data_IF_993382045843
#
_entry.id   IF_993382045843
#
_cell.length_a   1.000
_cell.length_b   1.000
_cell.length_c   1.000
_cell.angle_alpha   90.00
_cell.angle_beta   90.00
_cell.angle_gamma   90.00
#
_symmetry.space_group_name_H-M   'P 1'
#
loop_
_entity.id
_entity.type
_entity.pdbx_description
1 polymer ?
#
# COMPACT_ATOMS: atom_id res chain seq x y z
N UNK A 1 -7.58 -80.07 0.90
CA UNK A 1 -8.43 -80.75 1.36
C UNK A 1 -8.56 -80.03 2.84
N UNK A 2 -10.18 -79.32 2.75
CA UNK A 2 -11.19 -79.96 2.31
C UNK A 2 -12.06 -77.84 2.89
N UNK A 3 -12.36 -77.05 1.92
CA UNK A 3 -13.86 -77.08 1.82
C UNK A 3 -15.01 -77.01 3.43
N UNK A 4 -14.66 -75.29 3.04
CA UNK A 4 -16.49 -75.10 4.22
C UNK A 4 -16.70 -73.56 3.23
N UNK A 5 -18.38 -74.31 2.98
CA UNK A 5 -19.29 -73.63 2.78
C UNK A 5 -19.74 -72.03 2.54
N UNK A 6 -20.79 -71.97 1.90
CA UNK A 6 -21.97 -70.96 1.53
C UNK A 6 -22.44 -70.51 2.63
N UNK A 7 -22.76 -69.18 2.85
CA UNK A 7 -23.97 -68.13 2.91
C UNK A 7 -24.01 -66.80 2.55
N UNK A 8 -25.47 -66.78 1.65
CA UNK A 8 -25.62 -65.22 1.29
C UNK A 8 -26.70 -64.86 2.77
N UNK A 9 -26.58 -63.44 3.00
CA UNK A 9 -27.80 -62.98 3.50
C UNK A 9 -27.50 -61.81 3.10
N UNK A 10 -28.90 -60.78 2.67
CA UNK A 10 -29.25 -59.37 2.21
C UNK A 10 -28.93 -58.62 3.73
N UNK A 11 -28.76 -57.48 3.24
CA UNK A 11 -28.59 -55.83 4.25
C UNK A 11 -29.58 -55.56 3.14
N UNK A 12 -30.46 -54.89 3.45
CA UNK A 12 -30.93 -53.42 2.97
C UNK A 12 -30.84 -52.43 4.06
N UNK A 13 -30.94 -51.11 4.05
CA UNK A 13 -31.23 -49.93 4.30
C UNK A 13 -30.20 -48.95 4.53
N UNK A 14 -31.12 -47.66 4.21
CA UNK A 14 -31.10 -45.83 4.55
C UNK A 14 -29.71 -45.25 4.36
N UNK A 15 -30.59 -44.27 3.27
CA UNK A 15 -29.85 -43.50 2.61
C UNK A 15 -30.10 -42.23 3.86
N UNK A 16 -29.18 -41.99 4.41
CA UNK A 16 -29.11 -40.60 5.65
C UNK A 16 -29.32 -39.37 4.68
N UNK A 17 -30.06 -38.39 4.30
CA UNK A 17 -29.54 -37.27 4.06
C UNK A 17 -29.39 -36.80 5.58
N UNK A 18 -27.94 -36.23 5.06
CA UNK A 18 -27.11 -35.61 6.02
C UNK A 18 -27.91 -33.80 5.77
N UNK A 19 -28.55 -33.23 6.78
CA UNK A 19 -28.86 -31.49 6.17
C UNK A 19 -27.63 -30.83 7.09
N UNK A 20 -26.95 -30.33 5.99
CA UNK A 20 -26.06 -29.53 6.47
C UNK A 20 -26.83 -28.47 6.66
N UNK A 21 -26.55 -28.23 8.06
CA UNK A 21 -27.37 -26.68 8.58
C UNK A 21 -25.96 -25.82 8.08
N UNK A 22 -26.44 -25.02 7.26
CA UNK A 22 -25.87 -24.00 7.09
C UNK A 22 -25.48 -22.97 8.16
N UNK A 23 -24.82 -22.50 8.94
CA UNK A 23 -24.78 -21.83 9.76
C UNK A 23 -24.15 -21.03 9.11
N UNK A 24 -25.03 -19.40 9.14
CA UNK A 24 -24.64 -18.36 8.46
C UNK A 24 -23.44 -17.65 8.84
N UNK A 25 -22.36 -17.63 8.11
CA UNK A 25 -20.65 -17.14 8.76
C UNK A 25 -21.52 -15.56 8.76
N UNK A 26 -21.37 -15.25 9.96
CA UNK A 26 -21.99 -13.76 9.99
C UNK A 26 -20.81 -12.82 10.01
N UNK A 27 -20.62 -12.01 8.72
CA UNK A 27 -20.15 -11.48 8.26
C UNK A 27 -20.22 -10.06 8.53
N UNK A 28 -19.76 -10.20 10.04
CA UNK A 28 -19.93 -8.42 10.37
C UNK A 28 -19.47 -7.33 9.33
N UNK A 29 -20.79 -6.96 9.11
CA UNK A 29 -20.38 -5.61 7.89
C UNK A 29 -19.39 -5.16 8.65
N UNK A 30 -18.06 -4.75 7.95
CA UNK A 30 -17.19 -4.09 8.48
C UNK A 30 -17.48 -2.58 8.47
N UNK A 31 -17.64 -1.72 9.61
CA UNK A 31 -17.81 -0.71 9.80
C UNK A 31 -17.32 0.78 8.70
N UNK A 32 -18.45 1.57 8.16
CA UNK A 32 -18.23 2.41 7.55
C UNK A 32 -17.10 3.49 8.04
N UNK A 33 -15.67 4.12 7.69
CA UNK A 33 -15.31 5.37 8.15
C UNK A 33 -16.27 6.44 8.32
N UNK A 34 -16.03 6.90 9.61
CA UNK A 34 -17.11 8.56 10.25
C UNK A 34 -15.48 9.20 9.33
N UNK A 35 -16.37 9.91 8.70
CA UNK A 35 -15.22 11.25 8.09
C UNK A 35 -15.82 12.81 8.65
N UNK A 36 -15.07 14.12 8.99
CA UNK A 36 -15.70 15.01 9.67
C UNK A 36 -15.96 16.04 8.22
N UNK A 37 -15.30 15.71 6.95
CA UNK A 37 -14.98 16.52 5.93
C UNK A 37 -14.98 15.03 4.56
N UNK A 38 -16.07 15.71 3.83
CA UNK A 38 -16.22 15.18 2.22
C UNK A 38 -17.11 13.71 2.96
N UNK A 39 -16.92 12.35 1.73
CA UNK A 39 -17.37 11.40 2.18
C UNK A 39 -17.08 9.99 1.65
N UNK A 40 -17.05 8.89 2.31
CA UNK A 40 -16.41 7.65 1.45
C UNK A 40 -17.20 6.76 1.15
N UNK A 41 -16.72 6.05 0.13
CA UNK A 41 -17.56 4.97 -0.48
C UNK A 41 -16.75 3.91 -0.86
N UNK A 42 -17.30 2.40 -0.01
CA UNK A 42 -16.27 1.46 0.14
C UNK A 42 -16.76 0.48 -1.24
N UNK A 43 -15.83 0.65 -1.98
CA UNK A 43 -15.80 -0.84 -2.66
C UNK A 43 -15.33 -2.33 -1.83
N UNK A 44 -16.75 -2.96 -1.77
CA UNK A 44 -16.82 -4.03 -1.00
C UNK A 44 -15.78 -5.55 -1.30
N UNK A 45 -14.64 -6.19 -1.27
CA UNK A 45 -14.21 -7.24 -1.81
C UNK A 45 -14.07 -6.40 -2.99
N UNK A 46 -13.53 -5.83 -3.40
CA UNK A 46 -12.65 -5.43 -5.09
C UNK A 46 -12.41 -6.64 -5.55
N UNK A 47 -13.01 -7.44 -6.59
CA UNK A 47 -11.95 -8.73 -7.05
C UNK A 47 -10.67 -8.34 -7.89
N UNK A 48 -9.80 -9.44 -8.03
CA UNK A 48 -8.53 -9.22 -8.74
C UNK A 48 -8.38 -10.82 -9.33
N UNK A 49 -7.50 -10.72 -10.58
CA UNK A 49 -6.76 -11.84 -10.94
C UNK A 49 -5.39 -11.78 -10.70
N UNK A 50 -5.04 -10.90 -9.66
CA UNK A 50 -3.50 -11.41 -9.47
C UNK A 50 -3.43 -11.38 -7.81
N UNK A 51 -4.22 -10.76 -7.31
CA UNK A 51 -4.30 -10.71 -5.76
C UNK A 51 -5.52 -10.74 -5.22
N UNK A 52 -5.85 -11.32 -3.64
CA UNK A 52 -7.03 -11.72 -3.22
C UNK A 52 -7.70 -10.50 -3.59
N UNK A 53 -9.17 -10.80 -3.32
CA UNK A 53 -10.22 -9.48 -3.48
C UNK A 53 -9.94 -8.72 -2.24
N UNK A 54 -10.06 -7.68 -1.94
CA UNK A 54 -10.19 -6.96 -1.06
C UNK A 54 -10.81 -5.32 -0.68
N UNK A 55 -11.20 -4.79 0.10
CA UNK A 55 -11.93 -3.63 0.05
C UNK A 55 -11.22 -2.16 -0.06
N UNK A 56 -11.86 -1.41 -1.02
CA UNK A 56 -11.01 -0.20 -1.25
C UNK A 56 -12.24 1.38 -0.82
N UNK A 57 -11.83 1.67 -0.04
CA UNK A 57 -11.96 3.12 0.09
C UNK A 57 -12.22 4.01 -0.17
N UNK A 58 -12.56 5.05 -0.83
CA UNK A 58 -12.60 5.84 -1.75
C UNK A 58 -13.01 6.91 -1.45
N UNK A 59 -12.16 7.93 -1.03
CA UNK A 59 -12.66 9.48 0.19
C UNK A 59 -12.78 10.69 -1.23
N UNK A 60 -13.69 11.07 -1.25
CA UNK A 60 -14.25 12.73 -2.25
C UNK A 60 -14.12 13.48 -1.18
N UNK A 61 -14.00 14.64 -1.62
CA UNK A 61 -13.90 15.90 -0.80
C UNK A 61 -15.36 16.37 -0.87
N UNK A 62 -15.51 17.23 -0.12
CA UNK A 62 -17.10 18.38 -0.18
C UNK A 62 -17.02 18.61 -1.39
N UNK A 63 -17.92 18.76 -2.18
CA UNK A 63 -18.30 19.41 -3.47
C UNK A 63 -18.01 18.79 -4.68
N UNK A 64 -17.21 17.24 -4.49
CA UNK A 64 -17.01 16.65 -5.65
C UNK A 64 -17.93 17.00 -6.55
N UNK A 65 -17.54 17.01 -7.80
CA UNK A 65 -18.66 17.05 -8.78
C UNK A 65 -17.52 16.54 -10.02
N UNK A 66 -18.71 15.49 -10.84
CA UNK A 66 -18.15 14.88 -12.27
C UNK A 66 -17.76 15.77 -13.25
N UNK A 67 -18.49 17.37 -13.26
CA UNK A 67 -17.61 18.29 -14.20
C UNK A 67 -16.39 18.88 -13.57
N UNK A 68 -15.73 18.30 -12.74
CA UNK A 68 -14.71 18.97 -12.33
C UNK A 68 -13.40 17.81 -12.61
N UNK A 69 -11.86 17.59 -12.76
CA UNK A 69 -11.08 16.54 -12.58
C UNK A 69 -10.50 16.59 -11.50
N UNK A 70 -10.00 15.58 -10.79
CA UNK A 70 -9.21 15.57 -9.79
C UNK A 70 -8.12 14.73 -9.85
N UNK A 71 -7.08 15.06 -8.97
CA UNK A 71 -5.94 14.28 -8.35
C UNK A 71 -6.25 13.00 -7.80
N UNK A 72 -5.32 11.54 -8.20
CA UNK A 72 -5.65 11.03 -7.44
C UNK A 72 -4.59 9.97 -6.50
N UNK A 73 -4.65 9.79 -5.10
CA UNK A 73 -3.65 9.73 -4.44
C UNK A 73 -4.03 8.34 -3.81
N UNK A 74 -3.13 7.36 -3.84
CA UNK A 74 -3.66 6.03 -3.83
C UNK A 74 -2.45 5.80 -2.51
N UNK A 75 -3.63 5.33 -1.79
CA UNK A 75 -2.63 4.94 0.03
C UNK A 75 -3.26 4.00 -0.13
N UNK A 76 -1.91 3.13 0.45
CA UNK A 76 -1.93 1.57 1.38
C UNK A 76 -2.55 1.51 2.85
N UNK A 77 -2.71 0.63 3.52
CA UNK A 77 -3.25 0.17 4.55
C UNK A 77 -4.61 1.17 4.43
N UNK A 78 -5.69 1.00 3.17
CA UNK A 78 -6.55 2.06 3.46
C UNK A 78 -7.51 1.64 4.60
N UNK A 79 -7.67 0.71 5.34
CA UNK A 79 -8.68 0.43 6.79
C UNK A 79 -8.50 1.76 7.81
N UNK A 80 -6.60 2.44 7.46
CA UNK A 80 -6.26 3.11 8.41
C UNK A 80 -6.26 4.79 8.36
N UNK A 81 -7.01 4.63 7.03
CA UNK A 81 -6.91 6.38 6.88
C UNK A 81 -7.68 7.39 7.30
N UNK A 82 -8.70 6.94 7.70
CA UNK A 82 -9.82 8.30 7.64
C UNK A 82 -10.42 8.12 9.40
N UNK A 83 -10.34 7.07 9.70
CA UNK A 83 -11.39 6.57 11.26
C UNK A 83 -10.62 6.12 12.52
N UNK A 84 -10.50 6.62 13.26
CA UNK A 84 -9.81 5.99 14.55
C UNK A 84 -10.36 5.28 14.84
N UNK A 85 -11.76 5.30 15.20
CA UNK A 85 -12.44 4.26 15.81
C UNK A 85 -12.79 3.34 15.91
N UNK A 86 -12.40 2.62 14.25
CA UNK A 86 -12.29 1.59 13.59
C UNK A 86 -11.15 0.61 13.50
N UNK A 87 -9.84 1.71 14.21
CA UNK A 87 -8.82 0.52 13.71
C UNK A 87 -8.74 0.14 15.05
N UNK A 88 -7.63 -1.04 15.11
CA UNK A 88 -7.33 -1.90 16.44
C UNK A 88 -6.55 -0.93 17.39
N UNK A 89 -5.42 -0.03 16.82
CA UNK A 89 -4.75 0.61 17.54
C UNK A 89 -5.10 2.05 18.26
N UNK A 90 -6.77 2.50 17.60
CA UNK A 90 -7.38 3.61 17.83
C UNK A 90 -6.27 4.75 17.38
N UNK A 91 -5.65 4.56 16.27
CA UNK A 91 -5.31 5.75 15.44
C UNK A 91 -5.91 5.93 13.99
N UNK A 92 -5.74 7.01 13.18
CA UNK A 92 -5.98 7.10 11.85
C UNK A 92 -4.70 8.17 11.45
N UNK A 93 -4.54 8.11 9.97
CA UNK A 93 -3.77 9.06 9.86
C UNK A 93 -4.62 10.58 9.37
N UNK A 94 -6.12 10.36 9.45
CA UNK A 94 -6.81 11.81 9.05
C UNK A 94 -6.43 12.24 7.41
N UNK A 95 -6.13 11.72 6.89
CA UNK A 95 -5.92 11.93 5.51
C UNK A 95 -6.94 13.21 4.83
N UNK A 96 -8.56 12.58 5.10
CA UNK A 96 -9.07 13.27 4.73
C UNK A 96 -9.13 14.73 5.04
N UNK A 97 -8.94 15.09 6.14
CA UNK A 97 -8.72 16.32 7.11
C UNK A 97 -7.56 17.21 6.27
N UNK A 98 -7.08 16.55 6.43
CA UNK A 98 -5.28 17.00 5.82
C UNK A 98 -5.33 17.61 4.10
N UNK A 99 -5.86 16.99 3.63
CA UNK A 99 -6.26 17.11 2.22
C UNK A 99 -7.10 18.53 2.04
N UNK A 100 -8.12 18.25 2.88
CA UNK A 100 -9.01 19.22 2.77
C UNK A 100 -9.01 20.72 2.98
N UNK A 101 -8.07 20.59 4.00
CA UNK A 101 -7.30 21.84 4.75
C UNK A 101 -6.66 22.79 3.44
N UNK A 102 -5.72 21.67 3.07
CA UNK A 102 -4.93 22.48 1.88
C UNK A 102 -5.53 22.82 0.88
N UNK A 103 -6.16 21.85 0.14
CA UNK A 103 -7.44 22.67 -1.16
C UNK A 103 -8.11 23.76 -0.90
N UNK A 104 -8.38 23.47 0.49
CA UNK A 104 -9.49 24.85 1.04
C UNK A 104 -8.78 26.17 1.38
N UNK A 105 -6.94 25.94 0.89
CA UNK A 105 -5.44 27.01 1.17
C UNK A 105 -5.23 27.19 0.20
N UNK A 106 -5.38 26.47 -1.16
CA UNK A 106 -5.17 26.58 -2.44
C UNK A 106 -4.02 26.05 -2.59
N UNK A 107 -3.33 25.10 -2.19
CA UNK A 107 -1.61 24.90 -1.32
C UNK A 107 -1.56 23.09 -2.39
N UNK A 108 -2.47 22.85 -2.38
CA UNK A 108 -3.12 21.36 -3.69
C UNK A 108 -3.78 21.61 -4.16
N UNK A 109 -3.95 21.04 -5.67
CA UNK A 109 -5.38 20.98 -6.40
C UNK A 109 -6.25 19.71 -5.81
N UNK A 110 -7.35 20.12 -6.43
CA UNK A 110 -8.62 19.01 -6.08
C UNK A 110 -8.03 17.55 -6.15
N UNK A 111 -8.57 16.85 -5.16
CA UNK A 111 -7.98 15.58 -4.99
C UNK A 111 -8.98 14.77 -4.23
N UNK A 112 -8.67 13.33 -5.08
CA UNK A 112 -9.40 12.04 -3.80
C UNK A 112 -8.44 11.15 -3.25
N UNK A 113 -9.24 10.17 -2.81
CA UNK A 113 -8.19 9.20 -2.01
C UNK A 113 -8.71 8.14 -2.71
N UNK A 114 -7.80 7.09 -2.89
CA UNK A 114 -8.30 5.57 -2.91
C UNK A 114 -7.23 4.90 -1.83
N UNK A 115 -7.95 4.65 -1.06
CA UNK A 115 -7.24 3.92 0.31
C UNK A 115 -7.90 2.65 0.11
N UNK A 116 -6.59 1.94 -0.39
CA UNK A 116 -6.59 0.31 -0.59
C UNK A 116 -5.90 -0.30 0.61
N UNK A 117 -6.98 -1.20 0.98
CA UNK A 117 -6.82 -2.47 2.26
C UNK A 117 -5.54 -3.22 1.95
N UNK A 118 -5.09 -3.47 2.87
CA UNK A 118 -3.89 -4.31 2.95
C UNK A 118 -4.47 -6.27 3.34
N UNK A 119 -3.73 -7.07 2.77
CA UNK A 119 -3.95 -8.04 3.13
C UNK A 119 -3.94 -9.28 4.36
N UNK A 120 -3.87 -8.39 5.36
CA UNK A 120 -3.61 -9.09 6.36
C UNK A 120 -2.31 -9.36 6.81
N UNK A 121 -2.49 -10.85 6.75
CA UNK A 121 -1.16 -11.61 7.16
C UNK A 121 -0.24 -11.89 6.01
N UNK A 122 -1.09 -11.45 4.77
CA UNK A 122 -0.52 -11.10 3.55
C UNK A 122 0.40 -9.84 3.36
N UNK A 123 -0.16 -9.23 3.72
CA UNK A 123 0.34 -7.52 3.57
C UNK A 123 1.62 -7.59 3.58
N UNK A 124 2.57 -8.31 3.95
CA UNK A 124 4.30 -8.01 4.23
C UNK A 124 4.33 -9.35 2.28
N UNK A 125 3.75 -10.02 2.38
CA UNK A 125 4.30 -10.88 1.29
C UNK A 125 3.68 -9.87 -0.19
N UNK A 126 2.80 -9.31 0.02
CA UNK A 126 2.40 -8.14 -1.11
C UNK A 126 3.23 -6.67 -1.32
N UNK A 127 3.82 -6.14 -0.10
CA UNK A 127 4.25 -4.93 0.16
C UNK A 127 5.78 -4.89 -0.10
N UNK A 128 6.49 -6.50 0.25
CA UNK A 128 7.63 -6.15 -0.19
C UNK A 128 8.02 -6.34 -1.23
N UNK A 129 9.15 -5.63 -2.00
CA UNK A 129 9.57 -5.63 -3.30
C UNK A 129 10.28 -7.14 -3.64
N UNK A 130 9.50 -7.82 -4.58
CA UNK A 130 10.52 -9.50 -4.76
C UNK A 130 11.62 -9.38 -5.86
N UNK A 131 11.69 -8.12 -6.64
CA UNK A 131 12.88 -7.93 -7.03
C UNK A 131 13.83 -7.61 -6.26
N UNK A 132 13.96 -7.12 -5.14
CA UNK A 132 15.06 -6.65 -4.84
C UNK A 132 15.53 -8.13 -4.02
N UNK A 133 14.69 -8.67 -3.52
CA UNK A 133 15.44 -10.25 -3.53
C UNK A 133 16.50 -11.07 -4.69
N UNK A 134 16.73 -10.37 -5.44
CA UNK A 134 17.69 -10.97 -6.96
C UNK A 134 18.52 -10.59 -6.77
N UNK A 135 19.40 -9.62 -5.64
CA UNK A 135 20.49 -9.03 -4.91
C UNK A 135 20.55 -9.61 -3.90
N UNK A 136 19.96 -10.43 -3.41
CA UNK A 136 20.04 -11.37 -1.68
C UNK A 136 20.61 -11.94 -1.91
N UNK A 137 21.63 -13.04 -1.52
CA UNK A 137 22.58 -14.61 -1.80
C UNK A 137 20.97 -15.75 -1.41
N UNK A 138 20.76 -16.60 -1.92
CA UNK A 138 19.91 -17.89 -2.99
C UNK A 138 19.34 -18.48 -1.25
N UNK A 139 20.16 -18.34 -0.37
CA UNK A 139 20.28 -19.15 0.80
C UNK A 139 19.58 -18.22 1.70
N UNK A 140 19.68 -16.94 2.04
CA UNK A 140 19.01 -15.81 2.74
C UNK A 140 18.02 -15.61 1.73
N UNK A 141 17.75 -15.29 0.31
CA UNK A 141 16.54 -15.07 -0.42
C UNK A 141 15.75 -16.45 0.51
N UNK A 142 15.81 -17.41 0.36
CA UNK A 142 15.22 -18.50 0.50
C UNK A 142 14.52 -18.75 2.07
N UNK A 143 15.22 -18.72 2.97
CA UNK A 143 14.77 -18.21 4.15
C UNK A 143 13.58 -16.80 4.68
N UNK A 144 14.03 -15.91 4.02
CA UNK A 144 13.39 -14.89 4.07
C UNK A 144 11.83 -14.89 3.57
N UNK A 145 11.76 -15.73 2.55
CA UNK A 145 10.72 -15.96 1.66
C UNK A 145 9.96 -16.45 2.41
N UNK A 146 10.59 -18.09 3.05
CA UNK A 146 9.80 -18.65 3.95
C UNK A 146 9.03 -18.23 5.10
N UNK A 147 10.11 -17.19 5.81
CA UNK A 147 9.88 -16.62 7.23
C UNK A 147 9.17 -15.37 7.04
N UNK A 148 9.17 -14.55 5.91
CA UNK A 148 8.44 -13.28 5.83
C UNK A 148 7.64 -13.42 4.60
N UNK A 149 7.38 -13.82 3.71
CA UNK A 149 6.51 -14.02 2.78
C UNK A 149 6.09 -14.87 2.64
N UNK A 150 6.01 -15.66 3.51
CA UNK A 150 4.78 -16.78 3.28
C UNK A 150 4.90 -17.79 1.84
N UNK A 151 6.13 -17.92 1.42
CA UNK A 151 6.70 -19.08 0.90
C UNK A 151 6.54 -18.11 -1.11
N UNK A 152 6.15 -17.07 -1.28
CA UNK A 152 6.04 -16.98 -2.24
C UNK A 152 5.54 -15.38 -2.37
N UNK A 153 6.29 -14.39 -2.90
CA UNK A 153 6.23 -12.76 -3.03
C UNK A 153 5.40 -12.71 -4.07
N UNK A 154 4.30 -11.43 -3.52
CA UNK A 154 3.15 -11.00 -4.36
C UNK A 154 3.18 -9.51 -4.98
N UNK A 155 4.70 -8.85 -4.72
CA UNK A 155 4.66 -7.16 -4.84
C UNK A 155 4.39 -7.15 -6.36
N UNK A 156 5.09 -7.91 -7.17
CA UNK A 156 4.60 -7.39 -8.98
C UNK A 156 2.82 -7.58 -9.11
N UNK A 157 2.31 -8.44 -8.50
CA UNK A 157 0.77 -8.78 -8.83
C UNK A 157 0.14 -8.02 -7.92
N UNK A 158 0.62 -7.42 -6.79
CA UNK A 158 -0.22 -6.52 -6.04
C UNK A 158 -0.12 -5.36 -7.08
N UNK A 159 1.14 -5.00 -7.29
CA UNK A 159 1.10 -3.59 -8.49
C UNK A 159 -0.08 -3.79 -9.75
N UNK A 160 0.37 -5.20 -10.63
CA UNK A 160 -0.33 -5.29 -11.76
C UNK A 160 -2.30 -5.23 -11.60
N UNK A 161 -2.31 -5.65 -10.01
CA UNK A 161 -3.39 -5.07 -9.77
C UNK A 161 -3.92 -3.74 -9.36
N UNK A 162 -3.34 -3.23 -8.94
CA UNK A 162 -3.42 -1.77 -9.07
C UNK A 162 -3.26 -0.78 -10.30
N UNK A 163 -2.40 -1.29 -11.17
CA UNK A 163 -2.09 -0.52 -12.56
C UNK A 163 -3.64 -1.10 -13.60
N UNK A 164 -3.66 -2.14 -13.70
CA UNK A 164 -4.34 -3.11 -14.30
C UNK A 164 -5.78 -3.43 -14.65
N UNK A 165 -6.43 -3.19 -12.95
CA UNK A 165 -7.74 -3.40 -12.94
C UNK A 165 -8.12 -2.10 -11.70
N UNK A 166 -7.63 -1.65 -10.70
CA UNK A 166 -8.24 -0.59 -9.89
C UNK A 166 -7.91 0.89 -10.38
N UNK A 167 -6.93 1.00 -10.95
CA UNK A 167 -6.79 2.78 -11.08
C UNK A 167 -7.86 2.43 -12.67
N UNK A 168 -7.61 1.62 -13.52
CA UNK A 168 -9.10 1.72 -14.62
C UNK A 168 -10.29 1.82 -14.05
N UNK A 169 -10.97 0.69 -13.44
CA UNK A 169 -12.12 1.23 -12.61
C UNK A 169 -11.63 2.80 -12.21
N UNK A 170 -11.07 3.07 -10.98
CA UNK A 170 -11.34 4.57 -10.66
C UNK A 170 -11.25 5.31 -11.74
N UNK A 171 -10.93 5.33 -12.97
CA UNK A 171 -10.74 6.21 -14.05
C UNK A 171 -12.09 6.52 -14.89
N UNK A 172 -12.66 5.26 -15.10
CA UNK A 172 -14.15 5.08 -15.43
C UNK A 172 -14.49 5.24 -14.70
N UNK A 173 -15.02 5.51 -13.11
CA UNK A 173 -16.48 5.64 -12.77
C UNK A 173 -16.19 6.80 -11.94
N UNK A 174 -15.04 7.66 -11.55
CA UNK A 174 -15.10 8.85 -10.99
C UNK A 174 -13.97 9.70 -12.08
N UNK A 175 -14.03 11.11 -11.79
CA UNK A 175 -13.50 12.45 -12.54
C UNK A 175 -12.69 12.24 -12.59
N UNK A 176 -11.92 11.95 -13.14
CA UNK A 176 -10.16 11.91 -12.42
C UNK A 176 -9.45 12.70 -13.72
N UNK A 177 -8.13 12.72 -13.19
CA UNK A 177 -7.12 13.17 -14.08
C UNK A 177 -6.54 11.59 -14.35
N UNK A 178 -6.39 11.23 -15.19
CA UNK A 178 -6.15 9.57 -15.93
C UNK A 178 -4.52 9.78 -16.28
N UNK A 179 -3.63 10.74 -16.27
CA UNK A 179 -2.93 10.53 -16.83
C UNK A 179 -1.72 10.33 -15.42
N UNK A 180 -0.23 10.17 -15.97
CA UNK A 180 0.51 9.91 -15.09
C UNK A 180 0.93 11.34 -13.95
N UNK A 181 0.97 12.39 -14.28
CA UNK A 181 1.10 13.60 -13.93
C UNK A 181 0.19 13.73 -12.72
N UNK A 182 -0.79 13.67 -12.49
CA UNK A 182 -2.07 13.75 -11.08
C UNK A 182 -2.62 12.52 -10.85
N UNK A 183 -1.29 11.28 -10.91
CA UNK A 183 -1.42 10.01 -10.49
C UNK A 183 0.19 9.68 -9.00
N UNK A 184 -0.60 9.77 -8.28
CA UNK A 184 0.59 9.39 -7.09
C UNK A 184 -0.13 8.60 -6.14
N UNK A 185 0.96 7.74 -5.24
CA UNK A 185 1.50 7.09 -4.56
C UNK A 185 1.52 7.52 -3.03
N UNK A 186 1.39 6.73 -1.86
CA UNK A 186 1.77 7.28 -0.65
C UNK A 186 1.35 5.88 0.79
N UNK A 187 2.33 5.36 1.29
CA UNK A 187 2.39 4.61 2.67
C UNK A 187 3.48 5.22 3.40
N UNK A 188 3.18 4.43 4.36
CA UNK A 188 4.01 4.78 5.30
C UNK A 188 4.86 3.00 5.62
N UNK A 189 5.95 2.86 6.32
CA UNK A 189 6.72 1.61 6.54
C UNK A 189 6.85 0.94 5.21
N UNK A 190 5.92 -0.94 5.07
CA UNK A 190 6.14 -1.43 4.10
C UNK A 190 5.74 -0.92 2.81
N UNK A 191 4.33 0.14 3.21
CA UNK A 191 4.20 0.98 2.18
C UNK A 191 4.62 2.17 1.61
N UNK A 192 5.62 2.73 2.25
CA UNK A 192 6.65 3.45 1.09
C UNK A 192 7.07 2.53 0.80
N UNK A 193 7.76 1.46 1.04
CA UNK A 193 8.86 0.22 0.59
C UNK A 193 7.93 0.39 -0.78
N UNK A 194 6.76 -0.29 -1.21
CA UNK A 194 5.99 -0.42 -2.18
C UNK A 194 6.16 0.59 -3.08
N UNK A 195 5.31 1.59 -2.19
CA UNK A 195 5.26 2.42 -3.06
C UNK A 195 6.79 3.40 -4.21
N UNK A 196 8.03 3.09 -3.20
CA UNK A 196 9.34 3.54 -3.86
C UNK A 196 9.15 2.18 -5.21
N UNK A 197 9.12 1.16 -5.09
CA UNK A 197 8.64 0.03 -6.08
C UNK A 197 7.82 0.22 -7.19
N UNK A 198 6.54 0.98 -7.07
CA UNK A 198 5.71 1.20 -8.04
C UNK A 198 5.79 2.18 -9.05
N UNK A 199 6.61 3.20 -8.36
CA UNK A 199 7.15 4.36 -9.66
C UNK A 199 8.08 3.82 -10.19
N UNK A 200 9.29 2.91 -9.52
CA UNK A 200 10.53 2.04 -10.22
C UNK A 200 9.89 1.57 -11.41
N UNK A 201 8.91 1.23 -11.06
CA UNK A 201 7.96 -0.44 -11.80
C UNK A 201 6.91 0.08 -13.02
N UNK A 202 6.58 0.99 -12.91
CA UNK A 202 5.40 1.66 -13.31
C UNK A 202 5.43 2.88 -13.37
N UNK A 203 6.80 3.76 -14.06
CA UNK A 203 7.20 5.27 -14.28
C UNK A 203 5.75 5.79 -14.98
N UNK A 204 5.39 5.38 -16.22
CA UNK A 204 4.90 5.97 -17.13
C UNK A 204 3.10 5.89 -16.51
N UNK A 205 3.12 5.68 -15.30
CA UNK A 205 1.72 5.56 -14.28
C UNK A 205 1.68 6.59 -13.02
N UNK A 206 3.08 6.30 -12.34
CA UNK A 206 2.45 7.67 -11.50
C UNK A 206 3.35 8.71 -11.37
N UNK A 207 3.47 9.35 -11.46
CA UNK A 207 3.79 10.68 -11.63
C UNK A 207 4.87 11.02 -10.17
N UNK A 208 4.80 10.30 -9.06
CA UNK A 208 4.90 10.90 -7.72
C UNK A 208 4.45 10.04 -6.72
N UNK A 209 5.28 9.76 -5.40
CA UNK A 209 5.17 8.82 -4.44
C UNK A 209 5.54 9.35 -3.24
N UNK A 210 4.80 9.16 -2.15
CA UNK A 210 5.38 9.48 -0.96
C UNK A 210 5.65 8.75 0.24
N UNK A 211 6.80 7.83 0.56
CA UNK A 211 7.21 6.68 1.78
C UNK A 211 7.22 7.28 2.77
N UNK A 212 6.74 7.55 3.99
CA UNK A 212 6.87 8.22 4.93
C UNK A 212 7.63 6.88 5.78
N UNK A 213 8.36 7.01 6.87
CA UNK A 213 9.11 5.66 7.75
C UNK A 213 9.38 4.71 7.59
N UNK A 214 9.85 5.02 5.59
CA UNK A 214 10.20 3.47 4.88
C UNK A 214 11.13 2.47 5.50
N UNK A 215 10.22 0.81 5.74
CA UNK A 215 10.89 0.14 6.34
C UNK A 215 11.95 -1.00 5.15
N UNK A 216 13.35 0.31 5.21
CA UNK A 216 14.65 -0.53 4.33
C UNK A 216 14.64 -2.20 4.73
N UNK A 217 14.49 -2.31 5.94
CA UNK A 217 15.15 -3.27 6.78
C UNK A 217 14.31 -4.70 6.47
N UNK A 218 13.04 -4.19 5.74
CA UNK A 218 12.40 -5.59 5.00
C UNK A 218 11.83 -6.38 6.03
N UNK A 219 12.57 -6.95 7.36
CA UNK A 219 12.21 -7.64 8.40
C UNK A 219 12.02 -7.58 9.83
N UNK A 220 11.73 -8.20 11.29
CA UNK A 220 11.70 -7.73 11.96
C UNK A 220 13.02 -7.02 12.52
N UNK A 221 14.02 -7.77 12.15
CA UNK A 221 15.19 -7.71 13.12
C UNK A 221 16.27 -6.54 11.71
N UNK A 222 16.47 -5.88 12.48
CA UNK A 222 17.61 -4.91 12.11
C UNK A 222 18.91 -5.81 11.61
N UNK A 223 18.90 -5.96 9.76
CA UNK A 223 19.70 -5.75 9.41
C UNK A 223 20.28 -4.73 7.95
N UNK A 224 21.61 -5.49 7.29
CA UNK A 224 22.18 -4.26 5.64
C UNK A 224 21.71 -5.37 4.53
N UNK A 225 21.78 -6.47 4.63
CA UNK A 225 21.45 -7.46 3.60
C UNK A 225 19.98 -6.79 2.86
N UNK A 226 18.79 -6.77 3.09
CA UNK A 226 17.94 -6.30 2.29
C UNK A 226 17.63 -4.64 2.28
N UNK A 227 18.24 -3.93 3.12
CA UNK A 227 18.62 -2.76 2.34
C UNK A 227 19.89 -2.52 1.19
N UNK A 228 20.69 -3.46 1.70
CA UNK A 228 21.78 -3.79 0.14
C UNK A 228 21.28 -3.55 -1.30
N UNK A 229 20.36 -4.65 -0.81
CA UNK A 229 19.65 -5.12 -2.13
C UNK A 229 18.60 -4.17 -2.75
N UNK A 230 17.91 -4.08 -1.69
CA UNK A 230 17.31 -2.28 -2.39
C UNK A 230 17.91 -1.44 -2.64
N UNK A 231 18.94 -1.47 -2.75
CA UNK A 231 19.68 0.19 -3.18
C UNK A 231 20.45 -0.98 -4.33
N UNK A 232 20.82 -1.71 -4.69
CA UNK A 232 20.92 -2.57 -6.06
C UNK A 232 20.11 -2.31 -6.75
N UNK A 233 18.82 -2.88 -6.71
CA UNK A 233 17.58 -2.56 -7.50
C UNK A 233 17.48 -0.76 -7.65
N UNK A 234 18.05 -0.70 -6.73
CA UNK A 234 17.29 1.23 -7.31
C UNK A 234 18.23 1.84 -7.96
N UNK A 235 19.63 1.43 -8.08
CA UNK A 235 20.65 2.10 -8.81
C UNK A 235 20.35 1.66 -9.90
N UNK A 236 19.83 0.74 -10.30
CA UNK A 236 18.98 0.44 -12.47
C UNK A 236 17.66 1.07 -12.56
N UNK A 237 17.04 0.94 -11.38
CA UNK A 237 15.31 0.82 -12.06
C UNK A 237 14.80 2.05 -10.94
N UNK A 238 15.47 3.36 -10.66
CA UNK A 238 14.38 4.27 -10.43
C UNK A 238 14.65 4.88 -11.28
N UNK A 239 12.95 5.31 -11.16
CA UNK A 239 12.45 6.68 -12.47
C UNK A 239 12.91 7.92 -12.56
N UNK A 240 13.30 7.86 -13.69
CA UNK A 240 13.43 9.64 -14.12
C UNK A 240 13.12 10.56 -13.43
N UNK A 241 14.02 11.67 -12.83
CA UNK A 241 13.83 12.75 -12.04
C UNK A 241 13.37 13.96 -12.69
N UNK A 242 13.17 13.60 -14.51
CA UNK A 242 12.55 14.50 -14.77
C UNK A 242 11.20 14.59 -14.93
N UNK A 243 10.75 14.09 -14.68
CA UNK A 243 9.08 13.58 -14.93
C UNK A 243 8.78 13.06 -13.80
N UNK A 244 9.50 12.33 -12.45
CA UNK A 244 9.19 12.13 -11.25
C UNK A 244 9.27 12.84 -9.98
N UNK A 245 8.03 12.86 -8.99
CA UNK A 245 8.39 13.25 -7.87
C UNK A 245 8.63 12.05 -6.73
N UNK A 246 9.32 12.26 -5.72
CA UNK A 246 9.31 11.09 -4.56
C UNK A 246 9.95 11.86 -3.45
N UNK A 247 9.00 11.57 -2.05
CA UNK A 247 9.50 12.12 -0.95
C UNK A 247 9.45 11.03 0.57
N UNK A 248 10.12 11.30 1.09
CA UNK A 248 10.53 10.09 2.12
C UNK A 248 10.97 10.71 3.60
N UNK A 249 10.54 10.41 4.27
CA UNK A 249 11.25 10.54 5.66
C UNK A 249 11.18 9.02 6.48
N UNK A 250 11.80 9.87 7.86
CA UNK A 250 12.03 9.22 8.85
C UNK A 250 11.66 9.53 10.16
N UNK A 251 11.24 9.41 11.19
CA UNK A 251 11.60 9.56 12.77
C UNK A 251 13.07 9.46 13.38
N UNK A 252 12.92 9.79 14.61
CA UNK A 252 14.45 9.52 15.30
C UNK A 252 14.08 8.27 16.16
N UNK A 253 12.78 8.17 16.99
CA UNK A 253 12.88 7.32 17.57
C UNK A 253 12.08 5.86 17.90
N UNK A 254 11.57 5.01 18.61
CA UNK A 254 11.26 3.27 18.22
C UNK A 254 12.43 2.55 16.68
N UNK A 255 10.84 2.33 16.07
CA UNK A 255 11.41 1.91 14.49
C UNK A 255 12.24 2.46 13.38
N UNK A 256 11.88 3.93 13.86
CA UNK A 256 12.30 4.57 12.90
C UNK A 256 14.03 4.71 12.90
N UNK A 257 14.74 5.06 14.28
CA UNK A 257 15.85 5.02 14.33
C UNK A 257 16.16 3.95 13.89
N UNK A 258 16.05 3.06 13.37
CA UNK A 258 16.80 2.06 12.54
C UNK A 258 16.92 2.53 11.34
N UNK A 259 15.93 3.16 10.37
CA UNK A 259 16.20 3.38 9.27
C UNK A 259 17.19 4.64 8.97
N UNK A 260 18.22 5.51 9.64
CA UNK A 260 18.87 6.83 9.04
C UNK A 260 20.22 6.03 8.48
N UNK A 261 20.51 4.75 8.60
CA UNK A 261 21.81 4.56 7.86
C UNK A 261 21.29 3.93 6.29
N UNK A 262 20.01 3.38 6.20
CA UNK A 262 19.48 2.63 5.11
C UNK A 262 18.76 3.90 4.42
N UNK A 263 18.60 4.68 4.82
CA UNK A 263 18.10 6.36 4.04
C UNK A 263 19.00 6.71 3.11
N UNK A 264 19.86 7.00 4.26
CA UNK A 264 21.26 7.68 3.67
C UNK A 264 21.99 7.15 2.65
N UNK A 265 21.88 5.93 1.98
CA UNK A 265 22.18 5.29 1.53
C UNK A 265 21.33 5.39 0.13
N UNK A 266 20.07 5.48 0.30
CA UNK A 266 19.19 5.58 -0.71
C UNK A 266 18.83 7.12 -1.51
N UNK A 267 18.93 8.04 -0.01
CA UNK A 267 19.37 9.68 -0.58
C UNK A 267 20.60 9.57 -1.55
N UNK A 268 21.90 8.97 -1.29
CA UNK A 268 22.71 9.08 -1.84
C UNK A 268 22.26 8.57 -3.61
N UNK A 269 21.64 7.86 -4.13
CA UNK A 269 21.20 6.94 -4.99
C UNK A 269 20.43 8.15 -5.92
N UNK A 270 19.80 8.57 -5.59
CA UNK A 270 18.86 9.78 -5.93
C UNK A 270 19.36 10.90 -6.08
N UNK A 271 20.69 11.42 -5.48
CA UNK A 271 21.81 12.69 -6.01
C UNK A 271 22.52 12.24 -7.32
N UNK A 272 23.15 11.18 -6.80
CA UNK A 272 23.81 10.13 -8.26
C UNK A 272 22.65 10.04 -9.79
N UNK A 273 21.48 9.61 -9.48
CA UNK A 273 20.30 9.98 -10.82
C UNK A 273 20.29 11.61 -11.21
N UNK A 274 20.55 12.38 -10.30
CA UNK A 274 20.51 13.55 -10.63
C UNK A 274 19.01 14.23 -10.04
N UNK A 275 18.27 13.54 -9.07
CA UNK A 275 17.34 14.17 -8.75
C UNK A 275 17.65 15.48 -7.69
N UNK A 276 17.25 16.43 -7.61
CA UNK A 276 17.38 17.68 -6.75
C UNK A 276 16.48 18.14 -5.89
N UNK A 277 16.20 18.64 -5.37
CA UNK A 277 15.35 19.50 -4.17
C UNK A 277 13.81 19.50 -4.57
N UNK A 278 13.65 19.39 -5.99
CA UNK A 278 12.60 19.59 -6.50
C UNK A 278 11.92 18.99 -7.10
N UNK A 279 12.40 17.49 -7.10
CA UNK A 279 12.30 16.04 -7.56
C UNK A 279 11.71 15.55 -6.05
N UNK A 280 13.33 15.24 -5.32
CA UNK A 280 13.00 14.70 -3.73
C UNK A 280 13.53 15.67 -2.99
N UNK A 281 12.35 14.96 -2.02
CA UNK A 281 12.86 15.31 -0.67
C UNK A 281 12.99 14.29 0.19
N UNK A 282 14.10 14.44 1.31
CA UNK A 282 14.03 13.48 2.48
C UNK A 282 14.29 14.30 3.68
N UNK A 283 13.67 13.79 4.43
CA UNK A 283 13.58 14.59 5.98
C UNK A 283 13.18 13.99 7.20
N UNK A 284 14.73 13.92 8.00
CA UNK A 284 14.61 13.29 9.59
C UNK A 284 13.43 14.40 10.30
N UNK A 285 12.82 13.38 11.05
CA UNK A 285 11.89 14.19 11.57
C UNK A 285 12.07 14.19 13.50
N UNK A 286 12.72 15.01 14.12
CA UNK A 286 13.34 14.60 15.69
C UNK A 286 12.19 14.19 16.31
N UNK A 287 12.40 12.98 17.32
CA UNK A 287 11.29 12.70 18.33
C UNK A 287 10.10 12.21 17.50
N UNK A 288 10.19 11.78 16.42
CA UNK A 288 8.89 10.96 16.29
C UNK A 288 8.87 9.61 15.71
N UNK A 289 8.22 8.67 15.54
CA UNK A 289 8.30 7.40 16.11
C UNK A 289 7.54 6.54 14.86
N UNK A 290 7.27 5.17 14.73
CA UNK A 290 6.42 4.21 13.52
C UNK A 290 4.96 4.11 14.24
N UNK A 291 4.62 5.42 13.99
CA UNK A 291 3.00 4.68 14.08
C UNK A 291 2.34 6.06 13.32
N UNK A 292 0.57 5.90 13.59
CA UNK A 292 -0.01 6.42 12.50
C UNK A 292 -0.46 8.32 12.89
N UNK A 293 -0.30 8.49 14.28
CA UNK A 293 -0.08 9.55 14.76
C UNK A 293 0.85 10.57 14.46
N UNK A 294 1.93 10.33 14.38
CA UNK A 294 3.14 10.18 13.95
C UNK A 294 3.26 11.19 12.42
N UNK A 295 2.54 9.98 11.46
CA UNK A 295 2.22 10.09 10.14
C UNK A 295 1.52 11.10 9.98
N UNK A 296 0.02 10.95 10.77
CA UNK A 296 -0.95 12.12 10.52
C UNK A 296 -0.08 13.35 11.29
N UNK A 297 0.34 13.68 11.97
CA UNK A 297 0.85 15.26 12.66
C UNK A 297 1.88 15.89 11.30
N UNK A 298 2.41 15.20 10.40
CA UNK A 298 3.34 15.72 9.52
C UNK A 298 3.08 15.52 8.08
N UNK A 299 1.48 14.97 7.68
CA UNK A 299 1.12 14.90 6.52
C UNK A 299 1.13 15.99 5.68
N UNK A 300 1.29 17.15 6.10
CA UNK A 300 0.62 18.21 5.17
C UNK A 300 2.44 18.43 4.27
N UNK A 301 3.17 17.97 5.16
CA UNK A 301 4.83 17.50 3.67
C UNK A 301 4.62 17.21 2.62
N UNK A 302 4.81 16.07 2.68
CA UNK A 302 4.52 15.18 1.65
C UNK A 302 3.09 15.62 0.15
N UNK A 303 2.59 16.06 1.23
CA UNK A 303 0.95 16.27 0.26
C UNK A 303 1.37 17.63 -0.42
N UNK A 304 1.79 18.45 0.02
CA UNK A 304 2.35 19.73 -0.77
C UNK A 304 3.10 19.68 -1.52
N UNK A 305 4.30 18.79 -1.13
CA UNK A 305 5.11 18.51 -2.19
C UNK A 305 4.78 17.91 -3.49
N UNK A 306 4.03 16.86 -3.01
CA UNK A 306 3.07 15.98 -4.52
C UNK A 306 2.36 16.73 -5.15
N UNK A 307 1.42 17.06 -4.66
CA UNK A 307 0.32 18.01 -5.38
C UNK A 307 0.42 19.54 -5.47
N UNK A 308 1.12 19.77 -4.65
CA UNK A 308 1.13 21.75 -4.94
C UNK A 308 1.51 21.98 -6.34
N UNK A 309 1.63 21.33 -7.12
CA UNK A 309 2.49 21.99 -8.40
C UNK A 309 1.66 22.30 -9.48
N UNK A 310 0.49 22.42 -9.15
CA UNK A 310 -0.78 22.69 -10.57
C UNK A 310 -0.88 23.94 -10.29
N UNK A 311 -0.89 25.32 -9.62
CA UNK A 311 -1.45 26.05 -9.98
C UNK A 311 -0.11 27.14 -10.84
N UNK A 312 0.64 26.90 -11.51
CA UNK A 312 1.80 27.78 -12.40
C UNK A 312 0.73 27.94 -13.73
#
# INVERSE_FOLDING_TARGET
MTLIQRLRVLGCKLFGAALMLWVPINSYAQIMPTVNVGQVQRLENFPSKFVDARHVDIWLPDGYSPAKHYNVLYMHDGQGLFDASTTWNKQAWNVHTAIDKLVKQGRIGDTIVVGVWNNGKFRRTEYFPQKYLGFVTPIKRNQFIQAELAGTPLSDRYLQFLVQELKPYIDTHFSTYPDRAHTFMMGSSMGGLISIYAISEYPDVFGGVAALSTHWIGGPVNNTELPLAAFSYLQQHLASPENHRIYMDHGTRGLDAFYAPSQGFVDAIFKERGYTEAQMKSIVIDGADHNERDWSARLEVPLVFLLGGGQR
#
